data_IF_647895015456
#
_entry.id   IF_647895015456
#
_cell.length_a   1.000
_cell.length_b   1.000
_cell.length_c   1.000
_cell.angle_alpha   90.00
_cell.angle_beta   90.00
_cell.angle_gamma   90.00
#
_symmetry.space_group_name_H-M   'P 1'
#
loop_
_entity.id
_entity.type
_entity.pdbx_description
1 polymer ?
#
# COMPACT_ATOMS: atom_id res chain seq x y z
N UNK A 1 2.09 34.71 2.27
CA UNK A 1 0.80 34.15 1.21
C UNK A 1 1.60 32.74 0.84
N UNK A 2 0.88 31.45 1.18
CA UNK A 2 1.24 30.28 0.30
C UNK A 2 1.20 30.12 -0.56
N UNK A 3 2.18 29.69 -1.64
CA UNK A 3 2.36 30.01 -3.03
C UNK A 3 1.20 28.60 -3.81
N UNK A 4 0.79 28.71 -4.69
CA UNK A 4 -0.18 27.80 -5.49
C UNK A 4 0.64 26.35 -5.61
N UNK A 5 0.62 25.32 -5.96
CA UNK A 5 1.22 23.93 -6.53
C UNK A 5 1.83 24.77 -8.09
N UNK A 6 1.17 25.04 -8.81
CA UNK A 6 1.65 25.76 -10.05
C UNK A 6 2.86 26.93 -10.25
N UNK A 7 2.66 28.01 -9.02
CA UNK A 7 3.50 28.95 -8.73
C UNK A 7 4.93 28.36 -8.13
N UNK A 8 4.66 27.27 -7.58
CA UNK A 8 5.86 26.98 -6.94
C UNK A 8 6.26 25.43 -7.61
N UNK A 9 5.64 25.18 -8.45
CA UNK A 9 6.76 24.38 -10.28
C UNK A 9 6.93 25.18 -10.68
N UNK A 10 6.41 26.45 -11.02
CA UNK A 10 7.11 27.56 -11.94
C UNK A 10 8.33 27.93 -11.59
N UNK A 11 8.07 28.26 -9.92
CA UNK A 11 9.57 28.79 -9.50
C UNK A 11 10.97 27.94 -9.02
N UNK A 12 10.33 26.92 -9.16
CA UNK A 12 11.51 25.34 -8.99
C UNK A 12 12.39 25.18 -10.63
N UNK A 13 11.74 25.58 -11.31
CA UNK A 13 11.77 25.98 -13.23
C UNK A 13 12.93 27.51 -12.81
N UNK A 14 12.43 27.95 -12.79
CA UNK A 14 12.96 29.58 -12.94
C UNK A 14 13.92 29.91 -12.17
N UNK A 15 13.47 29.55 -10.53
CA UNK A 15 15.10 29.92 -9.24
C UNK A 15 14.80 28.51 -8.62
N UNK A 16 15.24 27.38 -8.99
CA UNK A 16 15.80 26.22 -8.26
C UNK A 16 16.46 26.34 -6.77
N UNK A 17 16.28 27.61 -6.19
CA UNK A 17 16.56 27.95 -4.71
C UNK A 17 16.73 26.82 -4.29
N UNK A 18 17.49 26.74 -2.86
CA UNK A 18 17.44 26.15 -1.76
C UNK A 18 16.01 26.22 -0.91
N UNK A 19 15.70 27.33 -1.28
CA UNK A 19 14.20 27.72 -0.30
C UNK A 19 13.19 26.97 -1.31
N UNK A 20 13.06 27.33 -2.17
CA UNK A 20 12.23 26.88 -3.18
C UNK A 20 12.37 25.20 -3.29
N UNK A 21 13.10 24.75 -3.32
CA UNK A 21 13.57 22.89 -3.09
C UNK A 21 12.75 22.28 -1.93
N UNK A 22 13.00 23.23 -0.66
CA UNK A 22 12.41 23.24 0.85
C UNK A 22 11.50 23.20 0.80
N UNK A 23 10.67 24.19 0.33
CA UNK A 23 8.61 24.34 0.28
C UNK A 23 8.36 23.46 -0.87
N UNK A 24 8.79 22.90 -1.70
CA UNK A 24 8.38 21.38 -2.39
C UNK A 24 8.57 20.50 -1.72
N UNK A 25 9.92 20.17 -0.70
CA UNK A 25 9.91 18.60 -0.07
C UNK A 25 9.48 19.28 0.90
N UNK A 26 8.77 20.03 1.51
CA UNK A 26 7.49 20.18 2.78
C UNK A 26 5.96 19.88 2.35
N UNK A 27 5.99 20.25 1.38
CA UNK A 27 4.45 20.27 0.82
C UNK A 27 4.13 18.80 0.24
N UNK A 28 5.07 18.06 -0.30
CA UNK A 28 5.10 16.57 -0.59
C UNK A 28 5.87 15.30 0.19
N UNK A 29 6.18 15.57 1.05
CA UNK A 29 7.32 14.31 1.60
C UNK A 29 6.46 13.50 2.50
N UNK A 30 5.29 14.15 3.28
CA UNK A 30 4.55 13.07 3.78
C UNK A 30 3.51 12.34 2.94
N UNK A 31 3.11 12.83 2.21
CA UNK A 31 2.45 11.76 0.83
C UNK A 31 3.39 10.90 0.51
N UNK A 32 4.42 11.37 -0.34
CA UNK A 32 5.74 10.41 -1.12
C UNK A 32 6.07 9.45 0.15
N UNK A 33 6.35 9.57 1.80
CA UNK A 33 6.73 8.86 2.57
C UNK A 33 6.12 7.92 2.53
N UNK A 34 4.26 7.90 2.82
CA UNK A 34 3.66 7.02 3.31
C UNK A 34 3.32 6.13 1.92
N UNK A 35 3.69 6.48 1.05
CA UNK A 35 3.82 5.44 -0.35
C UNK A 35 4.59 5.09 -0.25
N UNK A 36 5.73 5.46 0.26
CA UNK A 36 7.12 4.35 0.05
C UNK A 36 6.78 3.55 1.18
N UNK A 37 6.69 4.18 2.35
CA UNK A 37 6.45 3.27 3.56
C UNK A 37 5.18 1.52 3.25
N UNK A 38 4.00 2.17 2.42
CA UNK A 38 3.06 1.19 2.14
C UNK A 38 3.45 0.11 1.54
N UNK A 39 4.47 0.13 0.19
CA UNK A 39 5.02 -0.40 -0.85
C UNK A 39 6.02 -1.29 0.02
N UNK A 40 6.64 -0.89 0.82
CA UNK A 40 7.79 -1.52 1.84
C UNK A 40 7.55 -2.38 2.77
N UNK A 41 6.47 -1.89 3.42
CA UNK A 41 5.85 -2.55 4.50
C UNK A 41 5.95 -4.29 4.78
N UNK A 42 6.40 -4.99 3.95
CA UNK A 42 6.23 -6.56 3.78
C UNK A 42 7.89 -7.05 3.63
N UNK A 43 8.58 -6.05 3.36
CA UNK A 43 10.32 -6.52 3.64
C UNK A 43 10.92 -6.44 4.59
N UNK A 44 11.85 -7.47 5.15
CA UNK A 44 12.86 -7.13 6.10
C UNK A 44 13.84 -5.94 6.15
N UNK A 45 13.65 -5.02 6.77
CA UNK A 45 13.96 -3.92 6.61
C UNK A 45 13.04 -2.73 5.61
N UNK A 46 12.24 -3.01 6.12
CA UNK A 46 11.06 -2.37 4.82
C UNK A 46 10.85 -0.66 4.92
N UNK A 47 11.29 -0.27 6.68
CA UNK A 47 11.27 0.88 7.11
C UNK A 47 12.24 2.36 6.20
N UNK A 48 13.55 1.58 5.91
CA UNK A 48 14.99 1.70 5.60
C UNK A 48 14.71 1.59 4.07
N UNK A 49 14.50 0.53 3.59
CA UNK A 49 13.90 0.76 1.88
C UNK A 49 13.00 1.37 1.72
N UNK A 50 11.83 2.02 2.77
CA UNK A 50 11.17 3.26 2.09
C UNK A 50 11.66 4.37 2.49
N UNK A 51 12.99 4.77 3.04
CA UNK A 51 13.54 5.82 3.40
C UNK A 51 14.37 5.94 2.20
N UNK A 52 14.89 4.84 1.80
CA UNK A 52 16.02 4.98 0.09
C UNK A 52 15.24 5.58 -0.78
N UNK A 53 14.31 4.60 -0.77
CA UNK A 53 13.26 4.95 -2.07
C UNK A 53 13.03 6.30 -2.26
N UNK A 54 12.45 6.95 -1.19
CA UNK A 54 12.12 8.39 -0.73
C UNK A 54 13.04 9.41 -1.03
N UNK A 55 13.85 9.28 -0.44
CA UNK A 55 14.94 10.04 -1.05
C UNK A 55 15.53 10.22 -2.51
N UNK A 56 15.73 8.76 -2.87
CA UNK A 56 15.88 8.50 -4.44
C UNK A 56 14.80 9.32 -5.50
N UNK A 57 13.51 9.31 -4.88
CA UNK A 57 12.64 9.87 -5.73
C UNK A 57 12.57 11.04 -5.58
N UNK A 58 12.91 12.04 -4.30
CA UNK A 58 12.69 13.59 -4.02
C UNK A 58 14.11 13.97 -4.82
N UNK A 59 14.71 13.12 -5.37
CA UNK A 59 16.06 13.30 -5.98
C UNK A 59 15.93 13.61 -7.23
N UNK A 60 15.53 12.42 -7.82
CA UNK A 60 14.79 12.17 -9.15
C UNK A 60 13.79 13.47 -9.62
N UNK A 61 12.86 13.77 -8.70
CA UNK A 61 12.26 14.60 -9.33
C UNK A 61 12.35 15.83 -9.15
N UNK A 62 13.07 16.50 -8.52
CA UNK A 62 13.99 17.86 -8.28
C UNK A 62 14.63 18.20 -9.35
N UNK A 63 15.64 17.03 -10.06
CA UNK A 63 16.38 16.61 -11.41
C UNK A 63 15.17 17.02 -12.66
N UNK A 64 13.84 16.36 -12.15
CA UNK A 64 13.14 15.61 -13.77
C UNK A 64 12.08 17.07 -13.59
N UNK A 65 12.16 18.31 -12.51
CA UNK A 65 11.12 19.68 -12.75
C UNK A 65 10.42 19.92 -13.55
N UNK A 66 11.27 20.19 -14.82
CA UNK A 66 11.19 20.81 -16.05
C UNK A 66 10.70 19.67 -17.10
N UNK A 67 10.77 18.61 -16.91
CA UNK A 67 9.77 17.74 -17.44
C UNK A 67 8.54 17.56 -17.65
N UNK A 68 8.22 17.69 -15.66
CA UNK A 68 7.15 18.08 -15.53
C UNK A 68 6.11 18.99 -15.88
N UNK A 69 7.04 20.38 -15.38
CA UNK A 69 6.96 21.48 -16.02
C UNK A 69 5.57 21.40 -17.35
N UNK A 70 6.90 20.96 -18.59
CA UNK A 70 6.17 20.99 -19.56
C UNK A 70 4.65 20.13 -20.03
N UNK A 71 4.89 19.24 -18.91
CA UNK A 71 3.78 18.52 -19.15
C UNK A 71 2.22 18.88 -18.96
N UNK A 72 2.42 19.86 -18.24
CA UNK A 72 1.16 20.18 -17.29
C UNK A 72 0.97 21.90 -17.76
N UNK A 73 -0.14 22.33 -18.37
CA UNK A 73 -0.46 23.45 -18.39
C UNK A 73 -1.02 23.90 -17.25
N UNK A 74 -0.69 25.95 -17.31
CA UNK A 74 -1.54 26.73 -16.30
C UNK A 74 -2.74 26.41 -16.08
N UNK A 75 -3.47 26.11 -17.34
CA UNK A 75 -5.13 25.77 -17.01
C UNK A 75 -5.35 24.53 -15.89
N UNK A 76 -4.46 23.84 -15.95
CA UNK A 76 -4.66 22.35 -15.61
C UNK A 76 -5.13 22.72 -14.14
N UNK A 77 -6.71 22.06 -14.02
CA UNK A 77 -7.34 22.71 -12.95
C UNK A 77 -6.88 21.85 -11.26
N UNK A 78 -5.96 21.01 -11.71
CA UNK A 78 -5.59 19.95 -10.59
C UNK A 78 -4.06 19.60 -10.37
N UNK A 79 -3.13 20.87 -10.72
CA UNK A 79 -2.14 20.65 -10.45
C UNK A 79 -1.35 19.85 -8.93
N UNK A 80 -1.92 20.12 -8.55
CA UNK A 80 -1.27 19.08 -7.30
C UNK A 80 -1.47 17.60 -7.29
N UNK A 81 -2.73 17.61 -8.05
CA UNK A 81 -2.67 15.51 -8.45
C UNK A 81 -1.95 15.32 -9.46
N UNK A 82 -1.82 16.05 -10.32
CA UNK A 82 -0.61 15.60 -11.66
C UNK A 82 0.85 15.76 -10.58
N UNK A 83 1.78 16.64 -9.95
CA UNK A 83 2.72 16.51 -8.86
C UNK A 83 2.52 15.04 -7.98
N UNK A 84 1.59 14.97 -7.14
CA UNK A 84 1.67 13.36 -6.59
C UNK A 84 1.32 12.20 -7.76
N UNK A 85 0.67 12.16 -8.89
CA UNK A 85 0.50 11.00 -9.78
C UNK A 85 2.29 10.74 -10.42
N UNK A 86 3.11 11.97 -10.66
CA UNK A 86 4.37 12.00 -11.29
C UNK A 86 5.25 11.25 -9.99
N UNK A 87 5.46 12.17 -9.04
CA UNK A 87 6.34 11.26 -7.31
C UNK A 87 5.90 10.03 -7.51
N UNK A 88 4.48 9.58 -7.19
CA UNK A 88 4.39 8.13 -7.26
C UNK A 88 4.76 7.29 -8.41
N UNK A 89 4.91 7.84 -9.41
CA UNK A 89 5.18 6.97 -10.77
C UNK A 89 7.02 6.67 -10.12
N UNK A 90 7.42 7.84 -9.80
CA UNK A 90 8.82 7.40 -9.35
C UNK A 90 9.27 6.81 -8.26
N UNK A 91 8.63 6.72 -7.81
CA UNK A 91 8.87 6.11 -6.32
C UNK A 91 8.16 4.68 -6.88
N UNK A 92 7.46 4.73 -7.88
CA UNK A 92 7.06 3.39 -8.28
C UNK A 92 8.16 2.31 -9.00
N UNK A 93 9.07 3.37 -9.89
CA UNK A 93 10.23 3.31 -10.65
C UNK A 93 11.46 2.64 -9.89
N UNK A 94 11.92 3.54 -8.69
CA UNK A 94 12.96 3.37 -7.69
C UNK A 94 12.85 1.75 -7.32
N UNK A 95 11.10 1.64 -6.45
CA UNK A 95 11.03 0.32 -6.30
C UNK A 95 11.07 -0.89 -7.39
N UNK A 96 10.93 -0.68 -8.39
CA UNK A 96 10.87 -1.60 -9.21
C UNK A 96 12.03 -2.15 -10.09
N UNK A 97 13.35 -0.96 -9.80
CA UNK A 97 14.70 -1.05 -10.00
C UNK A 97 15.19 -1.74 -8.80
N UNK A 98 15.42 -1.24 -7.72
CA UNK A 98 15.44 -2.30 -6.49
C UNK A 98 15.10 -3.67 -6.86
N UNK A 99 13.75 -4.05 -6.84
CA UNK A 99 12.81 -5.54 -7.13
C UNK A 99 14.18 -6.46 -8.51
N UNK A 100 14.36 -5.46 -9.47
CA UNK A 100 15.28 -6.05 -10.69
C UNK A 100 16.62 -6.08 -10.43
N UNK A 101 17.36 -5.35 -9.05
CA UNK A 101 18.49 -5.52 -8.64
C UNK A 101 18.51 -6.68 -7.62
N UNK A 102 17.57 -7.08 -6.82
CA UNK A 102 17.69 -7.84 -5.76
C UNK A 102 16.41 -8.94 -5.78
N UNK A 103 17.08 -9.83 -6.73
CA UNK A 103 15.59 -10.78 -7.41
C UNK A 103 15.45 -11.72 -6.16
N UNK A 104 16.51 -12.18 -5.27
CA UNK A 104 15.82 -12.84 -4.19
C UNK A 104 14.68 -12.71 -3.18
N UNK A 105 14.97 -10.59 -3.38
CA UNK A 105 13.61 -10.00 -2.63
C UNK A 105 12.67 -10.12 -3.13
N UNK A 106 12.17 -10.37 -4.61
CA UNK A 106 11.24 -10.50 -5.78
C UNK A 106 10.59 -11.74 -5.20
N UNK A 107 11.24 -13.14 -4.77
CA UNK A 107 11.02 -14.61 -4.82
C UNK A 107 10.78 -14.92 -2.90
N UNK A 108 11.29 -14.25 -2.43
CA UNK A 108 11.01 -13.87 -0.72
C UNK A 108 10.20 -13.02 -0.25
N UNK A 109 9.17 -12.24 -1.77
CA UNK A 109 7.62 -11.22 -1.71
C UNK A 109 7.20 -12.16 -0.95
N UNK A 110 6.51 -11.94 -0.25
CA UNK A 110 4.92 -12.63 0.70
C UNK A 110 4.25 -12.61 -0.42
N UNK A 111 3.76 -14.31 -0.65
CA UNK A 111 2.82 -14.73 -1.55
C UNK A 111 1.41 -13.34 -1.39
N UNK A 112 1.06 -12.74 -0.23
CA UNK A 112 0.44 -11.62 0.05
C UNK A 112 0.59 -10.40 -0.98
N UNK A 113 1.82 -10.19 -1.41
CA UNK A 113 2.46 -9.24 -2.43
C UNK A 113 1.24 -8.73 -3.26
N UNK A 114 -0.11 -8.07 -3.00
CA UNK A 114 -0.49 -7.65 -3.96
C UNK A 114 0.59 -7.19 -5.80
N UNK A 115 0.22 -7.96 -6.13
CA UNK A 115 0.62 -7.47 -7.81
C UNK A 115 0.88 -5.81 -7.86
N UNK A 116 1.95 -5.62 -8.24
CA UNK A 116 1.94 -4.16 -8.52
C UNK A 116 1.15 -3.48 -9.44
N UNK A 117 0.58 -3.98 -10.40
CA UNK A 117 -0.49 -3.23 -11.40
C UNK A 117 -2.33 -3.23 -10.76
N UNK A 118 -1.99 -4.52 -9.94
CA UNK A 118 -3.57 -3.69 -9.12
C UNK A 118 -3.85 -2.64 -8.34
N UNK A 119 -2.63 -2.55 -7.99
CA UNK A 119 -2.94 -0.64 -6.70
C UNK A 119 -2.73 0.54 -7.61
N UNK A 120 -4.14 0.29 -8.20
CA UNK A 120 -5.11 1.34 -8.75
C UNK A 120 -4.87 2.59 -7.73
N UNK A 121 -4.01 3.36 -7.67
CA UNK A 121 -3.60 4.26 -6.20
C UNK A 121 -4.61 4.98 -6.06
N UNK A 122 -5.60 4.98 -5.78
CA UNK A 122 -6.82 5.52 -5.57
C UNK A 122 -6.53 6.03 -4.11
N UNK A 123 -5.64 7.37 -4.16
CA UNK A 123 -5.83 8.23 -2.80
C UNK A 123 -6.42 9.05 -3.26
N UNK A 124 -7.91 8.86 -2.62
CA UNK A 124 -8.39 10.05 -1.96
C UNK A 124 -7.65 10.15 -0.37
N UNK A 125 -6.55 10.81 -0.53
CA UNK A 125 -5.84 11.27 0.58
C UNK A 125 -6.23 12.66 1.02
N UNK A 126 -7.27 12.91 1.95
CA UNK A 126 -7.16 14.14 2.74
C UNK A 126 -5.90 14.62 3.34
N UNK A 127 -5.74 15.88 2.70
CA UNK A 127 -4.45 16.85 2.47
C UNK A 127 -4.87 17.20 3.81
N UNK A 128 -5.05 16.80 5.27
CA UNK A 128 -5.09 17.35 6.40
C UNK A 128 -3.06 17.21 7.05
N UNK A 129 -2.66 18.51 7.24
CA UNK A 129 -1.75 18.91 8.04
C UNK A 129 -2.03 17.91 9.80
N UNK A 130 -1.57 16.65 9.69
CA UNK A 130 -1.20 16.49 10.81
C UNK A 130 -0.52 14.88 10.63
N UNK A 131 0.05 14.77 11.38
CA UNK A 131 0.69 13.20 11.85
C UNK A 131 -0.36 12.26 12.46
N UNK A 132 -1.55 12.03 11.39
CA UNK A 132 -2.86 11.34 11.76
C UNK A 132 -2.10 9.46 11.49
N UNK A 133 -1.44 8.92 12.77
CA UNK A 133 -1.38 7.51 12.91
C UNK A 133 -2.77 7.36 12.99
N UNK A 134 -2.87 6.50 11.83
CA UNK A 134 -4.27 6.34 10.95
C UNK A 134 -4.95 5.77 12.35
N UNK A 135 -5.68 6.59 12.89
CA UNK A 135 -6.78 6.14 13.97
C UNK A 135 -7.77 4.65 12.92
N UNK A 136 -7.11 3.14 13.54
CA UNK A 136 -7.94 2.46 12.61
C UNK A 136 -9.30 2.62 12.85
N UNK A 137 -9.91 2.77 11.43
CA UNK A 137 -11.64 2.98 11.71
C UNK A 137 -12.15 1.67 12.52
N UNK A 138 -13.31 2.29 13.17
CA UNK A 138 -13.77 1.01 13.70
C UNK A 138 -13.81 0.02 13.63
N UNK A 139 -13.78 -0.45 11.56
CA UNK A 139 -13.88 -1.54 11.00
C UNK A 139 -12.58 -2.07 11.54
N UNK A 140 -11.72 -1.47 10.94
CA UNK A 140 -10.35 -2.01 11.20
C UNK A 140 -9.69 -2.60 12.19
N UNK A 141 -10.03 -1.78 13.23
CA UNK A 141 -9.60 -2.42 14.79
C UNK A 141 -10.82 -3.27 15.24
N UNK A 142 -11.56 -3.69 14.58
CA UNK A 142 -12.58 -4.42 15.34
C UNK A 142 -12.19 -5.90 14.27
N UNK A 143 -11.74 -5.75 13.13
CA UNK A 143 -10.79 -6.64 12.17
C UNK A 143 -10.03 -7.55 13.22
N UNK A 144 -9.13 -6.21 13.18
CA UNK A 144 -7.78 -6.47 13.79
C UNK A 144 -7.76 -7.62 14.96
N UNK A 145 -8.99 -7.23 15.70
CA UNK A 145 -9.30 -7.36 16.97
C UNK A 145 -9.68 -9.01 16.97
N UNK A 146 -10.51 -8.93 15.34
CA UNK A 146 -10.87 -10.70 15.65
C UNK A 146 -10.12 -11.64 14.83
N UNK A 147 -8.96 -10.61 14.02
CA UNK A 147 -7.68 -12.04 13.34
C UNK A 147 -7.10 -12.17 14.81
N UNK A 148 -6.58 -11.32 15.91
CA UNK A 148 -5.86 -11.59 16.92
C UNK A 148 -6.42 -12.88 17.96
N UNK A 149 -8.06 -12.77 17.92
CA UNK A 149 -8.36 -14.41 18.32
C UNK A 149 -8.51 -15.79 17.09
N UNK A 150 -7.63 -15.54 15.67
CA UNK A 150 -7.35 -16.46 15.15
C UNK A 150 -5.92 -16.74 15.64
N UNK A 151 -5.34 -18.49 15.78
CA UNK A 151 -4.74 -18.68 15.60
C UNK A 151 -4.00 -18.75 14.55
N UNK A 152 -2.35 -18.94 14.25
CA UNK A 152 -2.20 -18.81 12.90
C UNK A 152 -2.40 -19.89 11.78
N UNK A 153 -2.35 -21.16 12.51
CA UNK A 153 -3.08 -21.71 11.47
C UNK A 153 -4.26 -21.56 11.00
N UNK A 154 -5.19 -20.89 12.07
CA UNK A 154 -6.82 -20.57 11.92
C UNK A 154 -6.63 -19.50 10.76
N UNK A 155 -5.83 -18.47 10.98
CA UNK A 155 -5.76 -17.47 10.17
C UNK A 155 -5.08 -17.64 8.67
N UNK A 156 -3.90 -18.54 8.82
CA UNK A 156 -3.60 -18.65 7.01
C UNK A 156 -4.58 -19.36 6.47
N UNK A 157 -5.19 -20.74 7.55
CA UNK A 157 -6.09 -21.37 5.83
C UNK A 157 -7.46 -20.39 5.50
N UNK A 158 -7.83 -19.41 6.31
CA UNK A 158 -8.95 -18.20 6.24
C UNK A 158 -8.39 -17.00 4.95
N UNK A 159 -7.16 -16.67 5.34
CA UNK A 159 -6.46 -15.43 4.12
C UNK A 159 -6.67 -16.65 2.83
N UNK A 160 -6.03 -17.81 2.37
CA UNK A 160 -5.96 -18.51 1.56
C UNK A 160 -7.51 -19.04 1.01
N UNK A 161 -8.69 -19.16 1.95
CA UNK A 161 -9.78 -18.90 1.17
C UNK A 161 -10.18 -17.93 1.08
N UNK A 162 -9.97 -16.57 1.60
CA UNK A 162 -10.42 -15.21 1.22
C UNK A 162 -9.40 -14.97 -0.41
N UNK A 163 -8.14 -15.42 -0.44
CA UNK A 163 -7.09 -15.39 -2.35
C UNK A 163 -8.29 -15.93 -3.27
N UNK A 164 -8.95 -16.74 -2.98
CA UNK A 164 -9.54 -17.30 -4.17
C UNK A 164 -11.25 -17.09 -4.02
N UNK A 165 -11.28 -15.82 -2.77
CA UNK A 165 -12.86 -15.22 -3.03
C UNK A 165 -13.51 -14.79 -4.31
N UNK A 166 -14.26 -14.94 -4.97
CA UNK A 166 -15.54 -14.35 -6.20
C UNK A 166 -16.48 -13.74 -5.54
N UNK A 167 -16.68 -12.57 -5.38
CA UNK A 167 -17.83 -12.27 -5.26
C UNK A 167 -19.35 -12.63 -6.23
N UNK A 168 -18.47 -12.77 -7.38
CA UNK A 168 -19.78 -13.18 -8.38
C UNK A 168 -20.16 -14.99 -7.93
N UNK A 169 -18.95 -15.46 -7.24
CA UNK A 169 -18.89 -16.89 -7.00
C UNK A 169 -18.65 -17.34 -5.96
N UNK A 170 -19.38 -16.46 -4.65
CA UNK A 170 -19.10 -17.12 -3.51
C UNK A 170 -19.02 -18.07 -2.76
N UNK A 171 -19.88 -19.21 -3.38
CA UNK A 171 -19.48 -20.60 -2.86
C UNK A 171 -18.13 -21.55 -3.84
N UNK A 172 -17.72 -20.67 -4.79
CA UNK A 172 -16.42 -20.99 -5.28
C UNK A 172 -15.27 -22.45 -4.26
N UNK A 173 -15.31 -23.78 -4.63
CA UNK A 173 -14.14 -24.23 -4.28
C UNK A 173 -12.68 -23.69 -4.33
N UNK A 174 -12.00 -24.30 -3.44
CA UNK A 174 -10.30 -24.10 -3.07
C UNK A 174 -10.12 -25.11 -4.22
N UNK A 175 -9.29 -24.91 -5.06
CA UNK A 175 -8.84 -25.50 -6.45
C UNK A 175 -7.99 -27.00 -5.65
N UNK A 176 -8.37 -28.21 -5.85
CA UNK A 176 -8.16 -29.39 -5.05
C UNK A 176 -6.53 -29.32 -4.93
N UNK A 177 -5.25 -29.11 -5.32
CA UNK A 177 -4.49 -29.05 -5.42
C UNK A 177 -3.76 -28.03 -4.27
N UNK A 178 -4.92 -27.04 -3.99
CA UNK A 178 -4.76 -25.85 -3.07
C UNK A 178 -4.87 -26.72 -1.23
N UNK A 179 -6.46 -27.43 -1.65
CA UNK A 179 -6.81 -28.31 -0.60
C UNK A 179 -5.57 -29.31 0.00
N UNK A 180 -4.82 -30.08 -0.89
CA UNK A 180 -4.18 -31.02 -0.50
C UNK A 180 -2.90 -30.42 -0.29
N UNK A 181 -2.50 -29.19 -0.38
CA UNK A 181 -1.36 -28.48 0.08
C UNK A 181 -1.59 -28.08 1.68
N UNK A 182 -2.94 -27.76 1.86
CA UNK A 182 -3.17 -27.27 3.29
C UNK A 182 -3.03 -28.73 4.35
N UNK A 183 -4.02 -29.67 3.30
CA UNK A 183 -4.33 -30.76 4.08
C UNK A 183 -3.01 -31.59 4.88
N UNK A 184 -1.70 -31.36 3.86
CA UNK A 184 -0.53 -31.69 4.30
C UNK A 184 0.10 -30.87 5.13
N UNK A 185 0.46 -29.73 4.82
CA UNK A 185 0.80 -28.51 5.55
C UNK A 185 0.52 -28.55 7.12
N UNK A 186 -1.06 -28.73 7.50
CA UNK A 186 -1.27 -28.78 8.80
C UNK A 186 -1.91 -30.30 9.29
N UNK A 187 -0.98 -31.35 9.06
CA UNK A 187 -1.99 -32.84 8.87
C UNK A 187 -3.22 -33.06 9.22
N UNK A 188 -4.09 -32.49 8.21
CA UNK A 188 -5.79 -32.50 8.66
C UNK A 188 -6.37 -33.13 7.52
N UNK A 189 -7.44 -33.77 7.65
CA UNK A 189 -8.29 -33.77 6.11
C UNK A 189 -9.37 -32.90 6.05
N UNK A 190 -9.80 -32.78 4.63
CA UNK A 190 -10.05 -31.79 4.03
C UNK A 190 -11.83 -31.41 4.65
N UNK A 191 -12.33 -32.66 5.58
CA UNK A 191 -13.47 -31.69 6.17
C UNK A 191 -13.32 -30.99 7.63
N UNK A 192 -12.00 -31.73 7.73
CA UNK A 192 -11.49 -30.67 9.24
C UNK A 192 -10.94 -29.17 8.79
N UNK A 193 -10.77 -29.04 7.43
CA UNK A 193 -10.03 -27.82 6.73
C UNK A 193 -11.55 -27.38 6.56
N UNK A 194 -12.65 -27.44 6.10
CA UNK A 194 -13.67 -27.15 5.62
C UNK A 194 -14.38 -26.54 7.50
N UNK A 195 -14.26 -27.22 7.99
CA UNK A 195 -14.81 -27.03 9.55
C UNK A 195 -13.57 -25.37 9.99
N UNK A 196 -12.43 -25.47 10.46
CA UNK A 196 -11.72 -24.76 10.88
C UNK A 196 -11.99 -23.33 9.61
N UNK A 197 -12.14 -23.24 8.81
CA UNK A 197 -12.47 -22.22 8.01
C UNK A 197 -13.63 -21.27 8.40
N UNK A 198 -15.16 -22.53 8.74
CA UNK A 198 -16.50 -22.14 8.96
C UNK A 198 -16.24 -21.69 10.37
N UNK A 199 -15.44 -21.80 11.91
CA UNK A 199 -14.90 -21.71 12.67
C UNK A 199 -13.91 -20.17 13.29
N UNK A 200 -13.52 -20.36 12.09
CA UNK A 200 -12.18 -18.76 11.81
C UNK A 200 -13.23 -17.75 10.94
N UNK A 201 -14.55 -17.96 10.12
CA UNK A 201 -15.07 -16.86 9.59
C UNK A 201 -16.32 -16.54 10.91
N UNK A 202 -16.77 -17.59 11.80
CA UNK A 202 -17.70 -17.18 13.09
C UNK A 202 -16.88 -16.63 14.29
N UNK A 203 -15.62 -16.56 14.57
CA UNK A 203 -15.03 -15.83 15.46
C UNK A 203 -15.05 -14.27 14.90
N UNK A 204 -14.68 -14.44 13.64
CA UNK A 204 -14.27 -13.01 12.98
C UNK A 204 -15.65 -12.07 13.23
N UNK A 205 -16.61 -12.54 12.53
CA UNK A 205 -18.33 -12.57 12.51
C UNK A 205 -18.27 -11.86 13.75
N UNK A 206 -18.22 -12.70 14.88
CA UNK A 206 -18.85 -12.01 16.77
C UNK A 206 -17.81 -11.08 16.72
N UNK A 207 -16.28 -10.56 15.92
CA UNK A 207 -15.73 -9.65 16.46
C UNK A 207 -16.10 -8.46 16.04
N UNK A 208 -16.55 -8.70 14.50
CA UNK A 208 -17.09 -7.10 13.61
C UNK A 208 -18.23 -6.88 14.28
N UNK A 209 -19.16 -8.00 14.69
CA UNK A 209 -20.87 -7.53 15.08
C UNK A 209 -21.31 -7.60 16.47
N UNK A 210 -20.02 -7.64 17.46
CA UNK A 210 -20.23 -7.47 18.51
C UNK A 210 -20.85 -5.83 18.93
N UNK A 211 -21.86 -5.66 19.34
CA UNK A 211 -22.68 -4.83 19.62
C UNK A 211 -22.30 -5.06 21.49
N UNK A 212 -21.52 -4.61 21.81
CA UNK A 212 -21.26 -3.32 23.18
C UNK A 212 -20.17 -2.30 22.81
N UNK A 213 -20.55 -1.00 22.71
CA UNK A 213 -22.00 -0.44 23.63
C UNK A 213 -22.64 0.99 22.76
#
# INVERSE_FOLDING_TARGET
MEKSDWELLTLLVENNSRQVQSEFFNRYKSFLLQICRIRCKHFDGGEQLAEDIFQNTMIKALNGINLLHKRISVETTNTQKHIKAWLATIARNEFREFLRKNPEEKKLSNPFRLKIDEIEVYFELNDNKDEVIEKPTINKEKLDAGLSLLSDREKHILLVYMEYYNPIEPNRHLPDNVIAQLCNQYNINSTNLRQIKSRSLRKLMIAINDKNI
#
